data_IF_222129078520
#
_entry.id   IF_222129078520
#
_cell.length_a   1.000
_cell.length_b   1.000
_cell.length_c   1.000
_cell.angle_alpha   90.00
_cell.angle_beta   90.00
_cell.angle_gamma   90.00
#
_symmetry.space_group_name_H-M   'P 1'
#
loop_
_entity.id
_entity.type
_entity.pdbx_description
1 polymer ?
#
# COMPACT_ATOMS: atom_id res chain seq x y z
N UNK A 1 31.59 9.85 0.67
CA UNK A 1 32.02 8.65 1.08
C UNK A 1 30.84 7.50 1.26
N UNK A 2 30.45 6.92 0.75
CA UNK A 2 29.34 5.54 0.92
C UNK A 2 29.72 5.06 2.05
N UNK A 3 28.80 5.50 3.15
CA UNK A 3 29.31 4.68 4.46
C UNK A 3 28.74 3.50 4.83
N UNK A 4 28.81 2.48 6.20
CA UNK A 4 28.20 1.39 6.26
C UNK A 4 27.16 1.63 6.72
N UNK A 5 26.54 2.89 7.26
CA UNK A 5 24.84 3.10 7.35
C UNK A 5 24.16 3.92 6.57
N UNK A 6 25.12 4.50 5.23
CA UNK A 6 23.87 4.30 4.11
C UNK A 6 23.83 3.01 3.33
N UNK A 7 24.77 2.24 3.55
CA UNK A 7 24.55 0.73 2.90
C UNK A 7 23.24 -0.05 3.89
N UNK A 8 23.51 0.26 4.98
CA UNK A 8 22.41 -0.40 5.54
C UNK A 8 20.81 -0.20 5.81
N UNK A 9 21.19 1.45 5.30
CA UNK A 9 19.81 1.94 5.36
C UNK A 9 19.15 1.44 4.08
N UNK A 10 20.03 1.68 2.48
CA UNK A 10 19.56 1.11 1.99
C UNK A 10 19.25 -0.75 1.73
N UNK A 11 19.59 -0.92 2.08
CA UNK A 11 19.29 -2.64 2.30
C UNK A 11 17.75 -2.57 2.98
N UNK A 12 17.87 -1.40 4.31
CA UNK A 12 16.30 -1.78 4.81
C UNK A 12 15.46 -0.98 4.14
N UNK A 13 15.52 -0.26 3.37
CA UNK A 13 14.84 0.49 2.28
C UNK A 13 14.41 -0.70 1.24
N UNK A 14 15.15 -1.62 0.49
CA UNK A 14 14.88 -2.62 -0.16
C UNK A 14 14.25 -3.29 0.24
N UNK A 15 14.48 -4.28 1.53
CA UNK A 15 13.54 -5.05 2.51
C UNK A 15 11.94 -4.19 2.18
N UNK A 16 11.82 -3.04 2.66
CA UNK A 16 10.54 -2.48 2.92
C UNK A 16 9.66 -2.27 1.26
N UNK A 17 10.65 -1.86 0.39
CA UNK A 17 9.98 -1.85 -1.07
C UNK A 17 9.71 -3.57 -1.45
N UNK A 18 10.74 -4.62 -1.45
CA UNK A 18 10.16 -5.62 -1.62
C UNK A 18 9.13 -6.28 -0.88
N UNK A 19 8.45 -6.01 0.75
CA UNK A 19 7.57 -6.31 1.16
C UNK A 19 6.25 -5.31 0.64
N UNK A 20 6.57 -4.37 0.61
CA UNK A 20 5.54 -3.53 -0.10
C UNK A 20 4.93 -3.86 -1.87
N UNK A 21 5.86 -4.22 -2.25
CA UNK A 21 5.38 -4.73 -3.73
C UNK A 21 4.86 -6.20 -3.72
N UNK A 22 5.40 -7.49 -2.99
CA UNK A 22 4.69 -8.61 -2.48
C UNK A 22 3.27 -8.60 -2.19
N UNK A 23 2.86 -7.59 -0.76
CA UNK A 23 1.62 -6.91 -0.38
C UNK A 23 0.62 -6.51 -1.89
N UNK A 24 0.95 -6.00 -2.32
CA UNK A 24 0.47 -5.48 -3.46
C UNK A 24 0.29 -6.42 -4.73
N UNK A 25 1.12 -7.32 -4.79
CA UNK A 25 0.81 -8.22 -5.99
C UNK A 25 -0.66 -9.26 -5.45
N UNK A 26 -0.39 -9.15 -4.02
CA UNK A 26 -1.69 -10.45 -3.09
C UNK A 26 -3.29 -9.28 -3.64
N UNK A 27 -3.46 -7.96 -4.23
CA UNK A 27 -4.38 -7.48 -3.91
C UNK A 27 -4.76 -7.41 -5.57
N UNK A 28 -6.61 -7.36 -5.79
CA UNK A 28 -6.99 -6.70 -6.67
C UNK A 28 -6.63 -5.53 -7.38
N UNK A 29 -7.16 -5.30 -8.62
CA UNK A 29 -7.08 -4.36 -9.32
C UNK A 29 -7.62 -2.78 -9.08
N UNK A 30 -8.61 -3.56 -7.99
CA UNK A 30 -9.96 -2.13 -7.21
C UNK A 30 -8.85 -1.90 -5.87
N UNK A 31 -8.38 -3.23 -5.41
CA UNK A 31 -7.61 -2.67 -3.95
C UNK A 31 -6.12 -1.95 -4.05
N UNK A 32 -5.36 -2.27 -5.42
CA UNK A 32 -4.49 -1.63 -5.68
C UNK A 32 -4.91 -0.02 -6.40
N UNK A 33 -6.05 -0.07 -6.64
CA UNK A 33 -6.51 1.26 -7.17
C UNK A 33 -6.92 2.42 -6.02
N UNK A 34 -7.33 1.73 -4.62
CA UNK A 34 -8.05 2.27 -3.79
C UNK A 34 -6.15 2.62 -2.53
N UNK A 35 -5.76 1.54 -2.77
CA UNK A 35 -4.08 2.00 -2.30
C UNK A 35 -3.67 2.95 -2.73
N UNK A 36 -3.08 3.33 -4.14
CA UNK A 36 -2.89 4.42 -4.61
C UNK A 36 -3.43 5.47 -4.51
N UNK A 37 -4.64 5.83 -4.23
CA UNK A 37 -5.46 6.76 -4.62
C UNK A 37 -5.79 7.32 -2.80
N UNK A 38 -5.11 6.41 -1.77
CA UNK A 38 -4.94 6.63 -0.24
C UNK A 38 -3.77 7.29 -0.26
N UNK A 39 -2.93 6.60 -0.18
CA UNK A 39 -1.57 6.74 0.01
C UNK A 39 -0.88 7.85 -0.97
N UNK A 40 -0.92 8.03 -2.13
CA UNK A 40 0.17 8.51 -3.31
C UNK A 40 -1.18 10.09 -3.54
N UNK A 41 -2.13 9.83 -3.74
CA UNK A 41 -2.63 10.60 -4.04
C UNK A 41 -3.37 11.54 -2.49
N UNK A 42 -3.57 10.84 -1.17
CA UNK A 42 -3.66 11.60 0.34
C UNK A 42 -5.15 12.28 -0.26
N UNK A 43 -6.40 11.23 -0.93
CA UNK A 43 -7.69 11.16 -0.88
C UNK A 43 -8.47 10.60 0.18
N UNK A 44 -9.38 11.06 0.79
CA UNK A 44 -10.35 10.72 1.95
C UNK A 44 -10.93 9.53 1.07
N UNK A 45 -11.48 8.84 2.58
CA UNK A 45 -12.42 7.27 2.02
C UNK A 45 -13.51 7.74 1.52
N UNK A 46 -14.30 9.19 1.66
CA UNK A 46 -15.64 9.57 0.84
C UNK A 46 -15.13 10.36 -0.77
N UNK A 47 -13.78 10.78 -0.59
CA UNK A 47 -13.35 11.13 -2.08
C UNK A 47 -13.07 9.66 -2.64
N UNK A 48 -12.26 9.30 -2.33
CA UNK A 48 -12.13 7.64 -2.82
C UNK A 48 -13.30 7.07 -3.61
N UNK A 49 -14.14 6.93 -2.47
CA UNK A 49 -15.44 6.22 -3.01
C UNK A 49 -16.39 7.01 -4.42
N UNK A 50 -16.04 8.13 -4.06
CA UNK A 50 -16.98 8.81 -4.81
C UNK A 50 -15.86 8.70 -6.35
N UNK A 51 -14.89 8.56 -6.48
CA UNK A 51 -13.87 8.34 -7.53
C UNK A 51 -13.90 7.00 -8.04
N UNK A 52 -14.39 6.47 -7.67
CA UNK A 52 -14.38 4.75 -8.11
C UNK A 52 -16.03 4.38 -7.57
N UNK A 53 -16.99 4.96 -7.60
CA UNK A 53 -18.49 4.53 -7.69
C UNK A 53 -18.46 3.41 -7.05
N UNK A 54 -17.97 3.27 -5.65
CA UNK A 54 -17.92 2.12 -4.36
C UNK A 54 -18.55 2.90 -3.01
N UNK A 55 -19.19 2.39 -2.31
CA UNK A 55 -19.52 2.39 -1.08
C UNK A 55 -17.75 2.91 0.14
N UNK A 56 -18.35 4.27 0.99
CA UNK A 56 -16.79 4.31 2.10
C UNK A 56 -16.51 2.62 2.17
N UNK A 57 -17.63 2.16 2.81
CA UNK A 57 -17.08 0.93 3.15
C UNK A 57 -16.89 -0.52 2.97
N UNK A 58 -16.34 -0.21 1.52
CA UNK A 58 -16.04 -1.30 0.63
C UNK A 58 -14.58 -0.42 -0.23
N UNK A 59 -14.35 1.09 0.26
CA UNK A 59 -13.41 1.37 0.44
C UNK A 59 -12.16 1.26 1.52
N UNK A 60 -13.07 1.14 3.42
CA UNK A 60 -12.53 0.73 4.00
C UNK A 60 -12.59 -0.84 4.09
N UNK A 61 -12.69 -1.60 3.14
CA UNK A 61 -12.74 -3.34 3.32
C UNK A 61 -11.32 -3.40 2.38
N UNK A 62 -11.13 -3.03 1.33
CA UNK A 62 -9.56 -2.77 0.70
C UNK A 62 -8.74 -2.68 1.16
N UNK A 63 -9.06 -1.30 2.04
CA UNK A 63 -8.06 -0.95 3.46
C UNK A 63 -7.23 -1.84 3.69
N UNK A 64 -8.36 -2.50 4.57
CA UNK A 64 -8.17 -3.93 5.38
C UNK A 64 -7.65 -4.97 4.69
N UNK A 65 -7.94 -5.28 3.64
CA UNK A 65 -6.91 -6.51 3.03
C UNK A 65 -5.72 -6.01 2.36
N UNK A 66 -5.37 -4.76 1.97
CA UNK A 66 -4.13 -4.37 1.92
C UNK A 66 -2.84 -4.58 3.26
N UNK A 67 -3.72 -4.00 4.27
CA UNK A 67 -3.23 -4.22 5.73
C UNK A 67 -3.08 -5.55 5.72
N UNK A 68 -3.43 -6.30 6.02
CA UNK A 68 -3.76 -8.17 6.13
C UNK A 68 -2.50 -8.56 5.21
N UNK A 69 -2.32 -8.41 3.66
CA UNK A 69 -1.49 -8.23 3.20
C UNK A 69 -0.13 -8.30 2.95
N UNK A 70 0.14 -7.32 4.25
CA UNK A 70 1.63 -6.45 4.51
C UNK A 70 1.73 -7.45 5.55
N UNK A 71 0.64 -7.89 6.62
CA UNK A 71 1.24 -8.30 7.64
C UNK A 71 1.48 -10.31 7.28
N UNK A 72 0.63 -10.92 6.18
CA UNK A 72 0.68 -12.21 5.99
C UNK A 72 2.02 -12.33 4.75
N UNK A 73 2.96 -11.01 5.09
CA UNK A 73 3.91 -11.66 4.12
C UNK A 73 5.12 -12.21 4.44
N UNK A 74 4.99 -12.55 6.05
CA UNK A 74 5.99 -13.38 6.87
C UNK A 74 6.12 -14.64 6.64
#
# INVERSE_FOLDING_TARGET
MFDDADYDELLRLARVFGEYERAMSLLTEREKMVQHLFCMEMLSVDEIAARLDITPKEVRAAMLSARDALKSGE
#
